data_IF_337062220019
#
_entry.id   IF_337062220019
#
_cell.length_a   1.000
_cell.length_b   1.000
_cell.length_c   1.000
_cell.angle_alpha   90.00
_cell.angle_beta   90.00
_cell.angle_gamma   90.00
#
_symmetry.space_group_name_H-M   'P 1'
#
loop_
_entity.id
_entity.type
_entity.pdbx_description
1 polymer ?
2 non-polymer ?
3 non-polymer ?
4 non-polymer ?
5 water ?
#
# COMPACT_ATOMS: atom_id res chain seq x y z
N UNK A 1 -22.46 -7.99 14.80
CA UNK A 1 -22.13 -7.75 16.20
C UNK A 1 -20.68 -7.98 16.59
N UNK A 2 -20.37 -7.74 17.87
CA UNK A 2 -19.03 -7.96 18.40
C UNK A 2 -18.92 -9.37 18.99
N UNK A 3 -18.19 -9.51 20.09
CA UNK A 3 -17.94 -10.85 20.63
C UNK A 3 -19.22 -11.47 21.20
N UNK A 4 -20.26 -10.66 21.36
CA UNK A 4 -21.51 -11.15 21.90
C UNK A 4 -22.42 -11.86 20.91
N UNK A 5 -22.14 -11.72 19.62
CA UNK A 5 -23.00 -12.30 18.59
C UNK A 5 -22.32 -13.44 17.81
N UNK A 6 -23.07 -14.02 16.88
CA UNK A 6 -22.57 -15.11 16.04
C UNK A 6 -21.38 -14.65 15.22
N UNK A 7 -20.26 -15.35 15.30
CA UNK A 7 -19.06 -14.89 14.59
C UNK A 7 -18.94 -15.55 13.22
N UNK A 8 -18.36 -14.82 12.28
CA UNK A 8 -18.24 -15.28 10.92
C UNK A 8 -17.11 -16.29 10.74
N UNK A 9 -15.99 -16.13 11.45
CA UNK A 9 -14.89 -17.10 11.36
C UNK A 9 -15.17 -18.31 12.24
N UNK A 10 -14.94 -19.52 11.72
CA UNK A 10 -15.17 -20.70 12.56
C UNK A 10 -14.00 -20.93 13.53
N UNK A 11 -12.87 -20.31 13.25
CA UNK A 11 -11.76 -20.30 14.20
C UNK A 11 -10.83 -19.15 13.82
N UNK A 12 -10.10 -18.64 14.80
CA UNK A 12 -9.31 -17.44 14.61
C UNK A 12 -7.89 -17.81 14.14
N UNK A 13 -7.82 -18.34 12.93
CA UNK A 13 -6.58 -18.80 12.34
C UNK A 13 -6.59 -18.55 10.86
N UNK A 14 -5.44 -18.69 10.22
CA UNK A 14 -5.37 -18.53 8.77
C UNK A 14 -6.30 -19.55 8.11
N UNK A 15 -6.39 -20.74 8.69
CA UNK A 15 -7.26 -21.78 8.17
C UNK A 15 -8.75 -21.37 8.25
N UNK A 16 -9.12 -20.70 9.33
CA UNK A 16 -10.49 -20.21 9.47
C UNK A 16 -10.78 -19.13 8.44
N UNK A 17 -9.80 -18.26 8.19
CA UNK A 17 -9.97 -17.18 7.21
C UNK A 17 -10.14 -17.78 5.83
N UNK A 18 -9.35 -18.79 5.51
CA UNK A 18 -9.44 -19.40 4.19
C UNK A 18 -10.82 -20.04 3.98
N UNK A 19 -11.33 -20.77 4.98
CA UNK A 19 -12.66 -21.36 4.86
C UNK A 19 -13.71 -20.26 4.67
N UNK A 20 -13.56 -19.17 5.41
CA UNK A 20 -14.49 -18.06 5.28
C UNK A 20 -14.45 -17.50 3.87
N UNK A 21 -13.25 -17.32 3.33
CA UNK A 21 -13.09 -16.76 2.00
C UNK A 21 -13.74 -17.61 0.91
N UNK A 22 -13.74 -18.93 1.09
CA UNK A 22 -14.34 -19.81 0.09
C UNK A 22 -15.78 -20.21 0.45
N UNK A 23 -16.37 -19.46 1.36
CA UNK A 23 -17.78 -19.62 1.69
C UNK A 23 -18.60 -18.55 1.00
N UNK A 24 -19.91 -18.71 0.97
CA UNK A 24 -20.76 -17.73 0.31
C UNK A 24 -20.83 -16.39 1.06
N UNK A 25 -20.38 -16.39 2.32
CA UNK A 25 -20.42 -15.19 3.17
C UNK A 25 -19.41 -14.12 2.75
N UNK A 26 -18.35 -14.56 2.10
CA UNK A 26 -17.25 -13.67 1.78
C UNK A 26 -17.18 -13.41 0.29
N UNK A 27 -17.55 -12.19 -0.11
CA UNK A 27 -17.57 -11.82 -1.53
C UNK A 27 -16.68 -10.63 -1.86
N UNK A 28 -16.48 -9.76 -0.88
CA UNK A 28 -15.76 -8.50 -1.11
C UNK A 28 -14.65 -8.27 -0.08
N UNK A 29 -13.41 -8.25 -0.57
CA UNK A 29 -12.23 -8.09 0.27
C UNK A 29 -11.62 -6.71 0.05
N UNK A 30 -11.27 -6.02 1.13
CA UNK A 30 -10.47 -4.82 1.05
C UNK A 30 -9.10 -5.15 1.59
N UNK A 31 -8.09 -4.81 0.80
CA UNK A 31 -6.71 -4.89 1.23
C UNK A 31 -6.23 -3.55 1.73
N UNK A 32 -5.55 -3.55 2.87
CA UNK A 32 -4.87 -2.38 3.40
C UNK A 32 -3.40 -2.72 3.45
N UNK A 33 -2.56 -2.06 2.67
CA UNK A 33 -1.16 -2.45 2.57
C UNK A 33 -0.20 -1.28 2.77
N UNK A 34 0.99 -1.62 3.27
CA UNK A 34 2.03 -0.66 3.55
C UNK A 34 3.40 -1.13 3.07
N UNK A 35 4.44 -0.49 3.61
CA UNK A 35 5.78 -0.65 3.08
C UNK A 35 6.29 -2.07 3.19
N UNK A 36 5.72 -2.82 4.13
CA UNK A 36 6.06 -4.21 4.36
C UNK A 36 5.80 -5.14 3.19
N UNK A 37 4.96 -4.76 2.23
CA UNK A 37 4.72 -5.62 1.09
C UNK A 37 5.71 -5.38 -0.06
N UNK A 38 6.56 -4.37 0.08
CA UNK A 38 7.51 -4.02 -0.98
C UNK A 38 8.98 -4.18 -0.59
N UNK A 39 9.25 -4.44 0.68
CA UNK A 39 10.64 -4.64 1.09
C UNK A 39 11.26 -5.83 0.38
N UNK A 40 10.50 -6.88 0.12
CA UNK A 40 11.07 -8.05 -0.52
C UNK A 40 11.30 -7.82 -2.02
N UNK A 41 10.81 -6.69 -2.52
CA UNK A 41 11.07 -6.26 -3.89
C UNK A 41 12.30 -5.36 -3.92
N UNK A 42 12.94 -5.19 -2.76
CA UNK A 42 14.14 -4.41 -2.66
C UNK A 42 13.87 -2.93 -2.53
N UNK A 43 12.65 -2.60 -2.10
CA UNK A 43 12.30 -1.21 -1.80
C UNK A 43 12.20 -1.02 -0.29
N UNK A 44 13.21 -0.40 0.32
CA UNK A 44 13.16 -0.20 1.77
C UNK A 44 11.98 0.66 2.24
N UNK A 45 11.52 0.40 3.46
CA UNK A 45 10.55 1.25 4.12
C UNK A 45 11.31 2.43 4.66
N UNK A 46 11.16 3.60 4.06
CA UNK A 46 11.99 4.73 4.44
C UNK A 46 11.63 5.22 5.84
N UNK A 47 10.63 4.57 6.45
CA UNK A 47 10.24 4.88 7.83
C UNK A 47 10.89 3.93 8.83
N UNK A 48 11.49 2.85 8.33
CA UNK A 48 12.23 1.92 9.18
C UNK A 48 13.63 2.46 9.43
N UNK A 49 14.03 2.56 10.70
CA UNK A 49 15.33 3.14 11.06
C UNK A 49 16.51 2.46 10.37
N UNK A 50 16.40 1.14 10.20
CA UNK A 50 17.47 0.35 9.59
C UNK A 50 17.75 0.76 8.15
N UNK A 51 16.74 1.34 7.51
CA UNK A 51 16.95 2.06 6.26
C UNK A 51 17.33 3.49 6.64
N UNK A 52 16.34 4.25 7.09
CA UNK A 52 16.58 5.57 7.67
C UNK A 52 16.94 6.65 6.67
N UNK A 53 16.22 7.76 6.75
CA UNK A 53 16.47 8.91 5.87
C UNK A 53 17.51 9.85 6.48
N UNK A 57 21.54 9.93 6.52
CA UNK A 57 22.51 10.38 5.52
C UNK A 57 21.89 11.40 4.55
N UNK A 58 21.83 12.65 4.98
CA UNK A 58 21.20 13.68 4.16
C UNK A 58 21.80 15.06 4.34
N UNK A 59 23.02 15.24 3.86
CA UNK A 59 23.64 16.55 3.86
C UNK A 59 23.24 17.32 2.60
N UNK A 60 21.94 17.46 2.41
CA UNK A 60 21.39 18.32 1.37
C UNK A 60 21.31 19.74 1.90
N UNK A 61 21.94 19.96 3.05
CA UNK A 61 22.11 21.29 3.60
C UNK A 61 20.75 21.91 3.90
N UNK A 62 19.84 21.08 4.38
CA UNK A 62 18.50 21.52 4.75
C UNK A 62 18.54 22.34 6.01
N UNK A 63 17.62 23.31 6.14
CA UNK A 63 17.47 24.06 7.39
C UNK A 63 17.12 23.14 8.55
N UNK A 64 16.66 21.93 8.22
CA UNK A 64 16.33 20.89 9.20
C UNK A 64 15.88 19.66 8.44
N UNK A 65 15.94 18.47 9.07
CA UNK A 65 15.64 17.21 8.37
C UNK A 65 14.25 17.13 7.73
N UNK A 66 13.20 17.51 8.47
CA UNK A 66 11.83 17.32 8.00
C UNK A 66 11.49 18.15 6.76
N UNK A 67 12.29 19.18 6.49
CA UNK A 67 12.01 20.10 5.39
C UNK A 67 11.86 19.39 4.05
N UNK A 68 12.66 18.35 3.83
CA UNK A 68 12.68 17.67 2.55
C UNK A 68 11.35 16.93 2.28
N UNK A 69 10.53 16.79 3.32
CA UNK A 69 9.22 16.15 3.20
C UNK A 69 8.07 17.16 3.13
N UNK A 70 8.39 18.43 3.35
CA UNK A 70 7.38 19.48 3.49
C UNK A 70 7.10 20.16 2.15
N UNK A 71 5.81 20.36 1.84
CA UNK A 71 5.42 20.88 0.54
C UNK A 71 5.87 22.35 0.39
N UNK A 72 5.80 23.10 1.48
CA UNK A 72 6.21 24.50 1.47
C UNK A 72 7.67 24.62 1.05
N UNK A 73 8.54 23.83 1.67
CA UNK A 73 9.97 23.87 1.39
C UNK A 73 10.26 23.37 -0.02
N UNK A 74 9.56 22.31 -0.43
CA UNK A 74 9.74 21.76 -1.77
C UNK A 74 9.53 22.82 -2.84
N UNK A 75 8.48 23.62 -2.69
CA UNK A 75 8.09 24.54 -3.76
C UNK A 75 9.09 25.67 -3.95
N UNK A 76 9.82 26.04 -2.90
CA UNK A 76 10.85 27.07 -3.05
C UNK A 76 12.24 26.47 -3.22
N UNK A 77 12.45 25.26 -2.69
CA UNK A 77 13.73 24.57 -2.86
C UNK A 77 13.53 23.09 -3.19
N UNK A 78 13.26 22.78 -4.47
CA UNK A 78 12.94 21.42 -4.88
C UNK A 78 14.14 20.52 -5.10
N UNK A 79 15.35 21.10 -5.21
CA UNK A 79 16.50 20.33 -5.64
C UNK A 79 16.87 19.18 -4.69
N UNK A 80 16.83 19.41 -3.37
CA UNK A 80 17.10 18.29 -2.46
C UNK A 80 16.17 17.12 -2.69
N UNK A 81 14.87 17.36 -2.75
CA UNK A 81 13.92 16.27 -2.97
C UNK A 81 14.27 15.45 -4.21
N UNK A 82 14.57 16.13 -5.33
CA UNK A 82 14.81 15.42 -6.56
C UNK A 82 16.17 14.73 -6.57
N UNK A 83 17.10 15.25 -5.76
CA UNK A 83 18.37 14.57 -5.57
C UNK A 83 18.14 13.29 -4.74
N UNK A 84 17.35 13.42 -3.69
CA UNK A 84 16.98 12.26 -2.88
C UNK A 84 16.18 11.24 -3.70
N UNK A 85 15.35 11.74 -4.61
CA UNK A 85 14.55 10.87 -5.47
C UNK A 85 15.44 10.05 -6.42
N UNK A 86 16.52 10.64 -6.92
CA UNK A 86 17.43 9.91 -7.79
C UNK A 86 18.15 8.80 -7.00
N UNK A 87 18.58 9.15 -5.79
CA UNK A 87 19.27 8.21 -4.91
C UNK A 87 18.38 7.01 -4.55
N UNK A 88 17.11 7.27 -4.24
CA UNK A 88 16.20 6.22 -3.78
C UNK A 88 15.44 5.55 -4.92
N UNK A 89 15.68 5.96 -6.17
CA UNK A 89 14.96 5.37 -7.29
C UNK A 89 15.27 3.88 -7.41
N UNK A 90 14.24 3.01 -7.35
CA UNK A 90 14.52 1.57 -7.45
C UNK A 90 15.26 1.18 -8.73
N UNK A 91 16.17 0.22 -8.62
CA UNK A 91 16.88 -0.29 -9.78
C UNK A 91 16.04 -1.20 -10.64
N UNK A 92 14.94 -1.70 -10.09
CA UNK A 92 14.00 -2.53 -10.84
C UNK A 92 12.65 -2.47 -10.13
N UNK A 93 11.59 -2.67 -10.90
CA UNK A 93 10.23 -2.70 -10.36
C UNK A 93 9.60 -4.07 -10.58
N UNK A 94 9.85 -4.95 -9.61
CA UNK A 94 9.40 -6.32 -9.66
C UNK A 94 8.49 -6.58 -8.47
N UNK A 95 7.16 -6.58 -8.69
CA UNK A 95 6.25 -6.75 -7.56
C UNK A 95 6.44 -8.09 -6.88
N UNK A 96 6.02 -8.16 -5.63
CA UNK A 96 6.22 -9.33 -4.79
C UNK A 96 5.09 -10.35 -4.93
N UNK A 97 5.31 -11.52 -4.37
CA UNK A 97 4.26 -12.51 -4.26
C UNK A 97 2.99 -11.89 -3.65
N UNK A 98 3.17 -11.05 -2.64
CA UNK A 98 2.04 -10.37 -2.01
C UNK A 98 1.28 -9.51 -3.03
N UNK A 99 2.00 -8.74 -3.83
CA UNK A 99 1.35 -7.94 -4.86
C UNK A 99 0.55 -8.81 -5.82
N UNK A 100 1.13 -9.91 -6.28
CA UNK A 100 0.44 -10.76 -7.24
C UNK A 100 -0.70 -11.54 -6.59
N UNK A 101 -0.61 -11.80 -5.28
CA UNK A 101 -1.74 -12.38 -4.57
C UNK A 101 -2.95 -11.45 -4.67
N UNK A 102 -2.74 -10.14 -4.60
CA UNK A 102 -3.84 -9.21 -4.74
C UNK A 102 -4.37 -9.23 -6.18
N UNK A 103 -3.49 -9.41 -7.15
CA UNK A 103 -3.97 -9.58 -8.53
C UNK A 103 -4.84 -10.84 -8.65
N UNK A 104 -4.44 -11.94 -7.99
CA UNK A 104 -5.28 -13.14 -8.00
C UNK A 104 -6.64 -12.86 -7.36
N UNK A 105 -6.65 -12.13 -6.24
CA UNK A 105 -7.92 -11.73 -5.63
C UNK A 105 -8.82 -11.05 -6.65
N UNK A 106 -8.24 -10.15 -7.44
CA UNK A 106 -8.94 -9.46 -8.50
C UNK A 106 -9.47 -10.44 -9.55
N UNK A 107 -8.60 -11.33 -10.01
CA UNK A 107 -8.97 -12.36 -10.99
C UNK A 107 -10.08 -13.28 -10.48
N UNK A 108 -10.06 -13.56 -9.17
CA UNK A 108 -11.02 -14.47 -8.55
C UNK A 108 -12.33 -13.77 -8.20
N UNK A 109 -12.43 -12.48 -8.50
CA UNK A 109 -13.64 -11.72 -8.28
C UNK A 109 -13.88 -11.28 -6.84
N UNK A 110 -12.83 -11.30 -6.03
CA UNK A 110 -12.94 -11.03 -4.60
C UNK A 110 -12.45 -9.64 -4.18
N UNK A 111 -11.77 -8.93 -5.06
CA UNK A 111 -11.15 -7.66 -4.66
C UNK A 111 -12.08 -6.48 -4.84
N UNK A 112 -12.51 -5.90 -3.72
CA UNK A 112 -13.26 -4.67 -3.74
C UNK A 112 -12.33 -3.48 -3.92
N UNK A 113 -11.26 -3.42 -3.13
CA UNK A 113 -10.34 -2.31 -3.23
C UNK A 113 -9.03 -2.63 -2.53
N UNK A 114 -7.95 -2.06 -3.05
CA UNK A 114 -6.66 -2.05 -2.36
C UNK A 114 -6.33 -0.63 -1.97
N UNK A 115 -6.29 -0.37 -0.66
CA UNK A 115 -5.84 0.89 -0.11
C UNK A 115 -4.37 0.73 0.21
N UNK A 116 -3.52 1.53 -0.43
CA UNK A 116 -2.07 1.40 -0.22
C UNK A 116 -1.46 2.69 0.32
N UNK A 117 -0.48 2.54 1.20
CA UNK A 117 0.34 3.66 1.66
C UNK A 117 1.59 3.83 0.83
N UNK A 118 1.81 2.92 -0.13
CA UNK A 118 3.06 2.91 -0.89
C UNK A 118 2.98 3.81 -2.11
N UNK A 119 4.14 4.32 -2.51
CA UNK A 119 4.23 5.26 -3.62
C UNK A 119 5.03 4.67 -4.79
N UNK A 120 5.34 3.38 -4.71
CA UNK A 120 6.29 2.75 -5.62
C UNK A 120 5.70 2.21 -6.93
N UNK A 121 4.37 2.26 -7.06
CA UNK A 121 3.61 1.83 -8.25
C UNK A 121 3.57 0.30 -8.48
N UNK A 122 4.09 -0.49 -7.54
CA UNK A 122 4.12 -1.93 -7.75
C UNK A 122 2.72 -2.55 -7.84
N UNK A 123 1.71 -1.96 -7.21
CA UNK A 123 0.36 -2.49 -7.34
C UNK A 123 -0.08 -2.43 -8.80
N UNK A 124 0.27 -1.34 -9.48
CA UNK A 124 -0.12 -1.16 -10.87
C UNK A 124 0.63 -2.13 -11.78
N UNK A 125 1.92 -2.26 -11.52
CA UNK A 125 2.76 -3.14 -12.31
C UNK A 125 2.27 -4.59 -12.16
N UNK A 126 1.78 -4.92 -10.98
CA UNK A 126 1.27 -6.27 -10.72
C UNK A 126 -0.10 -6.54 -11.36
N UNK A 127 -0.76 -5.50 -11.83
CA UNK A 127 -1.99 -5.67 -12.58
C UNK A 127 -3.24 -5.21 -11.89
N UNK A 128 -3.09 -4.45 -10.81
CA UNK A 128 -4.24 -3.74 -10.25
C UNK A 128 -4.46 -2.48 -11.08
N UNK A 129 -5.73 -2.19 -11.35
CA UNK A 129 -6.08 -1.07 -12.20
C UNK A 129 -6.47 0.12 -11.32
N UNK A 130 -6.55 1.31 -11.90
CA UNK A 130 -6.84 2.50 -11.12
C UNK A 130 -8.12 2.35 -10.31
N UNK A 131 -9.14 1.75 -10.93
CA UNK A 131 -10.42 1.59 -10.25
C UNK A 131 -10.24 0.74 -8.98
N UNK A 132 -9.28 -0.17 -8.98
CA UNK A 132 -9.04 -1.08 -7.85
C UNK A 132 -8.30 -0.42 -6.69
N UNK A 133 -7.70 0.73 -6.96
CA UNK A 133 -6.69 1.30 -6.09
C UNK A 133 -7.11 2.60 -5.44
N UNK A 134 -6.75 2.72 -4.16
CA UNK A 134 -6.74 3.99 -3.46
C UNK A 134 -5.31 4.18 -2.95
N UNK A 135 -4.58 5.08 -3.60
CA UNK A 135 -3.20 5.36 -3.23
C UNK A 135 -3.28 6.49 -2.22
N UNK A 136 -3.42 6.08 -0.96
CA UNK A 136 -3.71 6.99 0.13
C UNK A 136 -2.63 8.03 0.37
N UNK A 137 -1.38 7.68 0.08
CA UNK A 137 -0.27 8.61 0.24
C UNK A 137 0.21 9.12 -1.11
N UNK A 138 -0.63 8.97 -2.12
CA UNK A 138 -0.28 9.39 -3.46
C UNK A 138 0.64 8.40 -4.15
N UNK A 139 1.24 8.82 -5.27
CA UNK A 139 2.07 7.94 -6.07
C UNK A 139 3.03 8.69 -6.97
N UNK A 140 4.15 8.06 -7.29
CA UNK A 140 5.06 8.55 -8.34
C UNK A 140 4.52 8.30 -9.76
N UNK A 141 3.45 7.53 -9.90
CA UNK A 141 3.00 7.12 -11.23
C UNK A 141 2.68 8.29 -12.16
N UNK A 142 2.11 9.35 -11.60
CA UNK A 142 1.88 10.57 -12.34
C UNK A 142 2.41 11.76 -11.56
N UNK A 143 2.71 12.84 -12.29
CA UNK A 143 3.14 14.11 -11.69
C UNK A 143 2.31 15.23 -12.29
N UNK A 144 2.26 16.38 -11.60
CA UNK A 144 1.55 17.55 -12.12
C UNK A 144 2.33 18.84 -11.93
N UNK A 145 2.30 19.67 -12.96
CA UNK A 145 2.60 21.09 -12.80
C UNK A 145 1.86 21.66 -11.58
N UNK A 146 2.57 22.40 -10.73
CA UNK A 146 1.96 22.88 -9.50
C UNK A 146 1.15 24.17 -9.67
N UNK A 147 1.18 24.78 -10.85
CA UNK A 147 0.41 26.00 -11.06
C UNK A 147 -1.08 25.68 -11.20
N UNK A 148 -1.89 26.31 -10.36
CA UNK A 148 -3.33 26.05 -10.33
C UNK A 148 -4.01 26.21 -11.69
N UNK A 149 -3.58 27.19 -12.47
CA UNK A 149 -4.22 27.50 -13.74
C UNK A 149 -3.76 26.58 -14.87
N UNK A 150 -2.79 25.71 -14.58
CA UNK A 150 -2.25 24.81 -15.60
C UNK A 150 -2.47 23.35 -15.23
N UNK A 151 -1.72 22.86 -14.24
CA UNK A 151 -1.86 21.49 -13.73
C UNK A 151 -1.65 20.41 -14.80
N UNK A 152 -0.83 20.71 -15.82
CA UNK A 152 -0.43 19.72 -16.82
C UNK A 152 0.09 18.45 -16.14
N UNK A 153 -0.41 17.29 -16.59
CA UNK A 153 -0.01 15.99 -16.05
C UNK A 153 1.14 15.38 -16.84
N UNK A 154 2.10 14.80 -16.14
CA UNK A 154 3.24 14.14 -16.78
C UNK A 154 3.36 12.69 -16.29
N UNK A 155 3.69 11.77 -17.20
CA UNK A 155 3.87 10.35 -16.83
C UNK A 155 5.20 10.09 -16.13
N UNK A 156 5.31 8.94 -15.46
CA UNK A 156 6.53 8.61 -14.75
C UNK A 156 7.75 8.55 -15.68
N UNK A 157 7.52 8.16 -16.94
CA UNK A 157 8.63 8.05 -17.90
C UNK A 157 9.29 9.41 -18.09
N UNK A 158 8.48 10.46 -18.10
CA UNK A 158 8.95 11.83 -18.21
C UNK A 158 9.68 12.27 -16.95
N UNK A 159 9.08 11.99 -15.80
CA UNK A 159 9.65 12.37 -14.52
C UNK A 159 10.96 11.61 -14.23
N UNK A 160 11.00 10.33 -14.62
CA UNK A 160 12.21 9.52 -14.45
C UNK A 160 13.39 10.15 -15.17
N UNK A 161 13.17 10.56 -16.42
CA UNK A 161 14.25 11.11 -17.24
C UNK A 161 14.79 12.39 -16.59
N UNK A 162 13.89 13.22 -16.08
CA UNK A 162 14.27 14.43 -15.39
C UNK A 162 15.06 14.13 -14.13
N UNK A 163 14.64 13.09 -13.40
CA UNK A 163 15.26 12.76 -12.14
C UNK A 163 16.70 12.28 -12.35
N UNK A 164 16.90 11.43 -13.35
CA UNK A 164 18.22 10.83 -13.57
C UNK A 164 19.17 11.81 -14.26
N UNK A 165 18.63 12.62 -15.17
CA UNK A 165 19.41 13.67 -15.83
C UNK A 165 19.74 14.80 -14.87
N UNK A 166 19.15 14.76 -13.67
CA UNK A 166 19.36 15.79 -12.66
C UNK A 166 18.98 17.17 -13.19
N UNK A 167 17.88 17.20 -13.92
CA UNK A 167 17.26 18.46 -14.35
C UNK A 167 15.98 18.63 -13.55
N UNK A 168 15.90 19.73 -12.79
CA UNK A 168 14.70 20.00 -12.01
C UNK A 168 13.52 20.04 -12.98
N UNK A 169 12.50 19.19 -12.76
CA UNK A 169 11.40 19.11 -13.72
C UNK A 169 10.55 20.37 -13.76
N UNK A 170 10.43 20.96 -14.95
CA UNK A 170 9.59 22.14 -15.18
C UNK A 170 8.54 21.89 -16.26
N UNK A 171 7.39 22.52 -16.10
CA UNK A 171 6.29 22.33 -17.02
C UNK A 171 6.60 22.90 -18.41
N UNK A 172 6.33 22.10 -19.44
CA UNK A 172 6.59 22.51 -20.81
C UNK A 172 5.64 23.63 -21.26
N UNK A 173 4.46 23.71 -20.62
CA UNK A 173 3.49 24.75 -20.96
C UNK A 173 3.75 26.09 -20.26
N UNK A 174 4.15 26.07 -18.99
CA UNK A 174 4.27 27.32 -18.21
C UNK A 174 5.55 27.47 -17.39
N UNK A 175 6.42 26.47 -17.42
CA UNK A 175 7.72 26.48 -16.73
C UNK A 175 7.64 26.54 -15.20
N UNK A 176 6.46 26.25 -14.65
CA UNK A 176 6.34 26.00 -13.22
C UNK A 176 6.93 24.65 -12.87
N UNK A 177 7.19 24.46 -11.58
CA UNK A 177 7.64 23.20 -11.03
C UNK A 177 6.64 22.09 -11.28
N UNK A 178 7.14 20.89 -11.59
CA UNK A 178 6.30 19.71 -11.69
C UNK A 178 6.60 18.78 -10.51
N UNK A 179 5.56 18.40 -9.79
CA UNK A 179 5.67 17.63 -8.55
C UNK A 179 5.09 16.22 -8.73
N UNK A 180 5.82 15.18 -8.30
CA UNK A 180 5.18 13.86 -8.25
C UNK A 180 3.91 13.89 -7.42
N UNK A 181 2.90 13.12 -7.83
CA UNK A 181 1.62 13.08 -7.13
C UNK A 181 1.69 12.33 -5.79
N UNK A 182 2.79 12.44 -5.08
CA UNK A 182 2.88 11.89 -3.73
C UNK A 182 2.46 12.96 -2.72
N UNK A 183 1.88 12.52 -1.61
CA UNK A 183 1.47 13.46 -0.57
C UNK A 183 2.67 13.88 0.28
N UNK A 184 3.06 15.14 0.16
CA UNK A 184 4.08 15.74 1.03
C UNK A 184 3.46 16.11 2.38
N UNK A 185 4.28 16.28 3.41
CA UNK A 185 3.74 16.83 4.64
C UNK A 185 3.25 18.23 4.37
N UNK A 186 2.10 18.58 4.94
CA UNK A 186 1.45 19.84 4.65
C UNK A 186 0.37 19.69 3.60
N UNK A 187 0.38 18.56 2.88
CA UNK A 187 -0.68 18.28 1.92
C UNK A 187 -1.74 17.37 2.52
N UNK A 188 -2.96 17.54 2.06
CA UNK A 188 -4.06 16.67 2.44
C UNK A 188 -3.97 15.35 1.68
N UNK A 189 -4.51 14.28 2.26
CA UNK A 189 -4.63 13.04 1.51
C UNK A 189 -5.57 13.31 0.34
N UNK A 190 -5.46 12.50 -0.72
CA UNK A 190 -6.34 12.69 -1.88
C UNK A 190 -7.82 12.56 -1.52
N UNK A 191 -8.66 13.36 -2.17
CA UNK A 191 -10.10 13.31 -1.96
C UNK A 191 -10.62 11.89 -2.20
N UNK A 192 -10.01 11.19 -3.14
CA UNK A 192 -10.40 9.81 -3.46
C UNK A 192 -10.37 8.91 -2.22
N UNK A 193 -9.40 9.15 -1.34
CA UNK A 193 -9.29 8.36 -0.12
C UNK A 193 -10.57 8.42 0.70
N UNK A 194 -11.07 9.63 0.93
CA UNK A 194 -12.24 9.81 1.77
C UNK A 194 -13.51 9.38 1.06
N UNK A 195 -13.62 9.68 -0.23
CA UNK A 195 -14.78 9.27 -1.02
C UNK A 195 -14.95 7.76 -1.04
N UNK A 196 -13.86 7.06 -1.33
CA UNK A 196 -13.92 5.60 -1.42
C UNK A 196 -14.15 4.97 -0.07
N UNK A 197 -13.52 5.51 0.96
CA UNK A 197 -13.65 4.95 2.30
C UNK A 197 -15.12 4.95 2.72
N UNK A 198 -15.80 6.06 2.45
CA UNK A 198 -17.21 6.21 2.84
C UNK A 198 -18.12 5.17 2.21
N UNK A 199 -17.77 4.69 1.02
CA UNK A 199 -18.62 3.73 0.30
C UNK A 199 -18.16 2.28 0.53
N UNK A 200 -16.86 2.06 0.45
CA UNK A 200 -16.33 0.71 0.45
C UNK A 200 -16.61 -0.03 1.74
N UNK A 201 -16.53 0.67 2.87
CA UNK A 201 -16.58 -0.05 4.13
C UNK A 201 -18.01 -0.39 4.52
N UNK A 202 -18.96 0.04 3.71
CA UNK A 202 -20.35 -0.42 3.81
C UNK A 202 -20.54 -1.79 3.16
N UNK A 203 -19.54 -2.22 2.41
CA UNK A 203 -19.68 -3.33 1.47
C UNK A 203 -18.65 -4.45 1.73
N UNK A 204 -17.84 -4.31 2.78
CA UNK A 204 -16.69 -5.20 2.95
C UNK A 204 -17.03 -6.44 3.78
N UNK A 205 -16.50 -7.59 3.34
CA UNK A 205 -16.67 -8.86 4.04
C UNK A 205 -15.40 -9.31 4.76
N UNK A 206 -14.25 -8.81 4.32
CA UNK A 206 -12.94 -9.22 4.85
C UNK A 206 -11.96 -8.08 4.69
N UNK A 207 -11.22 -7.78 5.77
CA UNK A 207 -10.11 -6.86 5.69
C UNK A 207 -8.83 -7.68 5.71
N UNK A 208 -7.99 -7.48 4.69
CA UNK A 208 -6.68 -8.10 4.63
C UNK A 208 -5.64 -7.01 4.80
N UNK A 209 -5.02 -6.98 5.98
CA UNK A 209 -4.08 -5.93 6.36
C UNK A 209 -2.69 -6.51 6.28
N UNK A 210 -1.89 -5.99 5.34
CA UNK A 210 -0.60 -6.61 5.05
C UNK A 210 0.54 -5.60 5.02
N UNK A 211 1.59 -5.87 5.79
CA UNK A 211 2.81 -5.08 5.69
C UNK A 211 2.65 -3.65 6.14
N UNK A 212 1.80 -3.43 7.14
CA UNK A 212 1.70 -2.10 7.75
C UNK A 212 1.57 -2.22 9.25
N UNK A 213 2.27 -1.34 9.97
CA UNK A 213 2.19 -1.30 11.43
C UNK A 213 1.05 -0.39 11.90
N UNK A 214 0.30 0.19 10.96
CA UNK A 214 -0.89 0.96 11.30
C UNK A 214 -0.56 2.08 12.30
N UNK A 215 0.52 2.80 12.04
CA UNK A 215 0.96 3.86 12.93
C UNK A 215 0.70 5.24 12.34
N UNK A 216 0.59 5.32 11.01
CA UNK A 216 0.39 6.60 10.33
C UNK A 216 -1.10 6.86 10.10
N UNK A 217 -1.57 8.03 10.53
CA UNK A 217 -2.98 8.42 10.39
C UNK A 217 -3.15 9.39 9.24
N UNK A 218 -4.36 9.44 8.65
CA UNK A 218 -5.58 8.69 9.01
C UNK A 218 -5.65 7.28 8.40
N UNK A 219 -4.64 6.84 7.67
CA UNK A 219 -4.68 5.50 7.08
C UNK A 219 -4.98 4.43 8.13
N UNK A 220 -4.34 4.51 9.29
CA UNK A 220 -4.50 3.51 10.32
C UNK A 220 -5.95 3.39 10.81
N UNK A 221 -6.67 4.51 10.84
CA UNK A 221 -8.05 4.53 11.32
C UNK A 221 -9.00 3.73 10.44
N UNK A 222 -8.55 3.32 9.27
CA UNK A 222 -9.38 2.54 8.37
C UNK A 222 -9.89 1.26 9.03
N UNK A 223 -9.13 0.63 9.91
CA UNK A 223 -9.58 -0.66 10.42
C UNK A 223 -10.84 -0.49 11.29
N UNK A 224 -10.98 0.69 11.89
CA UNK A 224 -12.13 0.99 12.74
C UNK A 224 -13.38 1.30 11.91
N UNK A 225 -13.26 1.36 10.59
CA UNK A 225 -14.40 1.70 9.75
C UNK A 225 -15.08 0.45 9.22
N UNK A 226 -14.53 -0.72 9.56
CA UNK A 226 -15.16 -1.96 9.18
C UNK A 226 -16.38 -2.21 10.06
N UNK A 227 -17.43 -2.83 9.49
CA UNK A 227 -18.53 -3.32 10.33
C UNK A 227 -18.00 -4.21 11.45
N UNK A 228 -18.74 -4.29 12.55
CA UNK A 228 -18.29 -5.05 13.71
C UNK A 228 -18.01 -6.52 13.42
N UNK A 229 -18.74 -7.11 12.47
CA UNK A 229 -18.62 -8.54 12.23
C UNK A 229 -17.47 -8.89 11.29
N UNK A 230 -16.95 -7.90 10.57
CA UNK A 230 -16.02 -8.14 9.47
C UNK A 230 -14.69 -8.69 9.96
N UNK A 231 -14.35 -9.95 9.57
CA UNK A 231 -13.04 -10.46 9.99
C UNK A 231 -11.90 -9.62 9.44
N UNK A 232 -10.82 -9.56 10.21
CA UNK A 232 -9.66 -8.77 9.85
C UNK A 232 -8.41 -9.62 10.05
N UNK A 233 -7.71 -9.90 8.95
CA UNK A 233 -6.49 -10.69 8.97
C UNK A 233 -5.28 -9.80 8.78
N UNK A 234 -4.39 -9.82 9.77
CA UNK A 234 -3.13 -9.13 9.69
C UNK A 234 -2.03 -10.10 9.25
N UNK A 235 -1.35 -9.77 8.16
CA UNK A 235 -0.15 -10.50 7.73
C UNK A 235 1.00 -9.51 7.82
N UNK A 236 1.85 -9.68 8.81
CA UNK A 236 2.85 -8.67 9.13
C UNK A 236 3.94 -9.26 9.99
N UNK A 237 5.13 -8.66 9.99
CA UNK A 237 6.21 -9.22 10.78
C UNK A 237 5.92 -9.11 12.28
N UNK A 238 5.23 -8.04 12.67
CA UNK A 238 4.86 -7.79 14.07
C UNK A 238 3.37 -7.59 14.21
N UNK A 239 2.83 -7.98 15.37
CA UNK A 239 1.45 -7.67 15.69
C UNK A 239 1.29 -6.16 15.71
N UNK A 240 0.18 -5.68 15.15
CA UNK A 240 -0.09 -4.26 15.03
C UNK A 240 -1.57 -4.00 15.14
N UNK A 241 -1.93 -2.76 15.43
CA UNK A 241 -3.33 -2.36 15.39
C UNK A 241 -4.10 -2.53 16.69
N UNK A 242 -3.47 -3.03 17.73
CA UNK A 242 -4.14 -3.13 19.02
C UNK A 242 -4.20 -1.74 19.64
N UNK A 243 -5.22 -1.49 20.46
CA UNK A 243 -5.33 -0.20 21.12
C UNK A 243 -4.13 0.05 22.02
N UNK A 244 -3.72 1.30 22.11
CA UNK A 244 -2.61 1.69 22.97
C UNK A 244 -3.09 1.76 24.41
N UNK A 245 -2.49 0.95 25.31
CA UNK A 245 -3.00 0.93 26.68
C UNK A 245 -2.81 2.27 27.39
N UNK A 246 -1.93 3.11 26.84
CA UNK A 246 -1.73 4.45 27.40
C UNK A 246 -2.78 5.41 26.86
N UNK A 247 -2.86 5.52 25.53
CA UNK A 247 -3.84 6.39 24.89
C UNK A 247 -5.19 5.70 24.76
N UNK A 255 -12.34 0.89 19.21
CA UNK A 255 -11.19 0.11 19.61
C UNK A 255 -10.51 -0.55 18.42
N UNK A 256 -9.33 -1.13 18.67
CA UNK A 256 -8.51 -1.68 17.62
C UNK A 256 -8.61 -3.20 17.51
N UNK A 257 -7.52 -3.80 17.06
CA UNK A 257 -7.44 -5.23 16.92
C UNK A 257 -7.48 -5.93 18.27
N UNK A 258 -8.24 -7.02 18.34
CA UNK A 258 -8.19 -7.92 19.49
C UNK A 258 -7.93 -9.33 18.98
N UNK A 259 -6.67 -9.74 19.06
CA UNK A 259 -6.26 -11.05 18.56
C UNK A 259 -6.37 -12.14 19.62
N UNK A 260 -6.09 -11.77 20.87
CA UNK A 260 -5.67 -12.74 21.88
C UNK A 260 -6.52 -12.81 23.16
N UNK A 261 -7.41 -11.85 23.39
CA UNK A 261 -8.23 -11.87 24.61
C UNK A 261 -9.34 -12.91 24.51
N UNK A 262 -10.00 -13.18 25.65
CA UNK A 262 -11.13 -14.10 25.67
C UNK A 262 -12.30 -13.56 24.87
N UNK A 263 -12.26 -12.26 24.58
CA UNK A 263 -13.33 -11.61 23.80
C UNK A 263 -12.99 -11.55 22.31
N UNK A 264 -11.81 -12.03 21.93
CA UNK A 264 -11.41 -12.00 20.52
C UNK A 264 -12.43 -12.81 19.73
N UNK A 265 -12.86 -12.31 18.57
CA UNK A 265 -13.89 -13.00 17.81
C UNK A 265 -13.72 -12.91 16.29
N UNK A 266 -12.85 -12.02 15.80
CA UNK A 266 -12.79 -11.79 14.34
C UNK A 266 -11.42 -11.39 13.79
N UNK A 267 -10.46 -11.12 14.67
CA UNK A 267 -9.15 -10.66 14.24
C UNK A 267 -8.13 -11.78 14.36
N UNK A 268 -7.30 -11.93 13.32
CA UNK A 268 -6.30 -12.98 13.23
C UNK A 268 -4.98 -12.36 12.82
N UNK A 269 -3.91 -12.73 13.53
CA UNK A 269 -2.56 -12.28 13.20
C UNK A 269 -1.71 -13.45 12.73
N UNK A 270 -1.18 -13.32 11.52
CA UNK A 270 -0.21 -14.26 10.98
C UNK A 270 1.12 -13.52 10.91
N UNK A 271 2.09 -13.96 11.70
CA UNK A 271 3.33 -13.21 11.87
C UNK A 271 4.49 -13.79 11.08
N UNK A 272 5.00 -12.98 10.16
CA UNK A 272 6.12 -13.37 9.32
C UNK A 272 6.17 -12.41 8.15
N UNK A 273 6.96 -12.77 7.13
CA UNK A 273 7.06 -11.98 5.91
C UNK A 273 5.77 -12.04 5.11
N UNK A 274 5.40 -10.94 4.46
CA UNK A 274 4.12 -10.89 3.75
C UNK A 274 4.04 -11.92 2.64
N UNK A 275 5.16 -12.12 1.95
CA UNK A 275 5.18 -13.10 0.87
C UNK A 275 4.85 -14.48 1.42
N UNK A 276 5.40 -14.81 2.58
CA UNK A 276 5.23 -16.15 3.13
C UNK A 276 3.80 -16.37 3.65
N UNK A 277 3.22 -15.32 4.23
CA UNK A 277 1.84 -15.38 4.69
C UNK A 277 0.89 -15.52 3.53
N UNK A 278 1.10 -14.71 2.48
CA UNK A 278 0.26 -14.80 1.31
C UNK A 278 0.41 -16.15 0.62
N UNK A 279 1.63 -16.69 0.60
CA UNK A 279 1.83 -18.01 0.01
C UNK A 279 1.07 -19.06 0.81
N UNK A 280 1.11 -18.94 2.13
CA UNK A 280 0.42 -19.88 3.01
C UNK A 280 -1.08 -19.82 2.78
N UNK A 281 -1.61 -18.60 2.66
CA UNK A 281 -3.03 -18.44 2.44
C UNK A 281 -3.43 -18.96 1.07
N UNK A 282 -2.65 -18.63 0.04
CA UNK A 282 -2.94 -19.14 -1.30
C UNK A 282 -2.95 -20.66 -1.33
N UNK A 283 -2.05 -21.28 -0.57
CA UNK A 283 -1.94 -22.74 -0.58
C UNK A 283 -3.20 -23.35 0.04
N UNK A 284 -3.68 -22.76 1.13
CA UNK A 284 -4.92 -23.21 1.76
C UNK A 284 -6.10 -23.11 0.79
N UNK A 285 -6.10 -22.05 0.00
CA UNK A 285 -7.17 -21.77 -0.95
C UNK A 285 -7.12 -22.60 -2.21
N UNK A 286 -6.03 -23.36 -2.40
CA UNK A 286 -5.86 -24.14 -3.61
C UNK A 286 -5.34 -23.29 -4.76
N UNK A 287 -4.79 -22.13 -4.42
CA UNK A 287 -4.33 -21.16 -5.44
C UNK A 287 -2.82 -21.17 -5.65
N UNK A 288 -2.11 -22.06 -4.96
CA UNK A 288 -0.65 -21.99 -4.97
C UNK A 288 -0.05 -22.11 -6.38
N UNK A 289 -0.51 -23.08 -7.17
CA UNK A 289 -0.03 -23.21 -8.55
C UNK A 289 -0.35 -21.98 -9.37
N UNK A 290 -1.57 -21.47 -9.24
CA UNK A 290 -1.95 -20.27 -9.97
C UNK A 290 -1.04 -19.10 -9.61
N UNK A 291 -0.74 -18.97 -8.33
CA UNK A 291 0.10 -17.88 -7.86
C UNK A 291 1.53 -18.05 -8.37
N UNK A 292 2.05 -19.26 -8.26
CA UNK A 292 3.40 -19.57 -8.73
C UNK A 292 3.52 -19.23 -10.21
N UNK A 293 2.56 -19.70 -10.99
CA UNK A 293 2.58 -19.51 -12.44
C UNK A 293 2.55 -18.01 -12.79
N UNK A 294 1.65 -17.28 -12.13
CA UNK A 294 1.52 -15.84 -12.39
C UNK A 294 2.80 -15.10 -12.07
N UNK A 295 3.32 -15.31 -10.87
CA UNK A 295 4.55 -14.66 -10.46
C UNK A 295 5.73 -14.99 -11.38
N UNK A 296 5.91 -16.28 -11.68
CA UNK A 296 6.96 -16.73 -12.60
C UNK A 296 6.88 -16.00 -13.93
N UNK A 297 5.69 -16.00 -14.52
CA UNK A 297 5.48 -15.36 -15.81
C UNK A 297 5.79 -13.87 -15.77
N UNK A 298 5.26 -13.17 -14.78
CA UNK A 298 5.40 -11.73 -14.72
C UNK A 298 6.85 -11.33 -14.37
N UNK A 299 7.46 -12.03 -13.42
CA UNK A 299 8.86 -11.81 -13.10
C UNK A 299 9.76 -12.05 -14.33
N UNK A 300 9.51 -13.12 -15.07
CA UNK A 300 10.30 -13.40 -16.27
C UNK A 300 10.16 -12.25 -17.27
N UNK A 301 8.92 -11.79 -17.44
CA UNK A 301 8.65 -10.69 -18.37
C UNK A 301 9.40 -9.42 -17.95
N UNK A 302 9.37 -9.10 -16.67
CA UNK A 302 10.05 -7.91 -16.17
C UNK A 302 11.56 -8.06 -16.33
N UNK A 303 12.09 -9.24 -16.00
CA UNK A 303 13.53 -9.50 -16.13
C UNK A 303 13.99 -9.33 -17.58
N UNK A 304 13.09 -9.63 -18.52
CA UNK A 304 13.42 -9.64 -19.94
C UNK A 304 13.15 -8.31 -20.65
N UNK A 305 12.77 -7.28 -19.89
CA UNK A 305 12.52 -5.97 -20.48
C UNK A 305 13.75 -5.47 -21.22
N UNK A 306 13.62 -5.18 -22.51
CA UNK A 306 14.78 -4.85 -23.36
C UNK A 306 14.67 -3.45 -23.94
X LIG B 1 11.82 10.62 -2.72
X LIG B 1 11.05 8.46 -1.16
X LIG B 1 11.47 6.94 -3.10
X LIG B 1 11.20 5.70 -2.40
X LIG B 1 10.89 6.83 -6.91
X LIG B 1 10.14 6.50 -8.02
X LIG B 1 9.27 5.42 -7.95
X LIG B 1 6.66 12.98 0.19
X LIG B 1 7.80 13.77 0.26
X LIG B 1 9.02 13.20 0.54
X LIG B 1 9.12 11.83 0.75
X LIG B 1 7.98 11.04 0.68
X LIG B 1 6.75 11.62 0.41
X LIG B 1 10.38 11.30 1.04
X LIG B 1 10.61 9.93 0.82
X LIG B 1 11.03 9.74 -0.63
X LIG B 1 11.42 10.82 -1.41
X LIG B 1 11.83 9.34 -3.25
X LIG B 1 11.45 8.26 -2.48
X LIG B 1 10.96 5.65 -1.24
X LIG B 1 11.28 4.40 -3.21
X LIG B 1 9.79 4.16 -4.23
X LIG B 1 9.91 5.08 -5.78
X LIG B 1 10.75 6.11 -5.83
X LIG B 1 9.18 4.73 -6.83
X LIG B 1 8.44 5.04 -9.18
X LIG B 1 11.86 8.02 -6.91
X LIG B 1 12.08 11.34 -3.24
X LIG B 1 10.79 7.74 -0.64
X LIG B 1 11.65 6.90 -3.95
X LIG B 1 10.21 6.99 -8.80
X LIG B 1 5.84 13.37 0.00
X LIG B 1 7.74 14.69 0.13
X LIG B 1 9.78 13.72 0.59
X LIG B 1 8.04 10.12 0.82
X LIG B 1 5.98 11.09 0.35
X LIG B 1 9.81 9.44 0.98
X LIG B 1 11.29 9.62 1.39
X LIG B 1 11.42 11.68 -1.05
X LIG B 1 12.08 9.20 -4.14
X LIG B 1 11.36 3.67 -2.62
X LIG B 1 12.03 4.43 -3.76
X LIG B 1 9.02 4.89 -9.93
X LIG B 1 7.81 5.75 -9.39
X LIG B 1 7.94 4.23 -9.00
X LIG B 1 11.39 8.83 -7.16
X LIG B 1 12.57 7.85 -7.54
X LIG B 1 12.24 8.13 -6.03
X LIG C 1 2.19 24.21 -16.16
X LIG D 1 3.92 -17.57 12.37
X LIG D 1 2.40 -17.72 12.33
X LIG D 1 4.48 -17.65 11.08
X LIG D 1 1.67 -16.37 13.29
X LIG D 1 4.34 -18.35 12.99
X LIG D 1 4.17 -16.60 12.81
X LIG D 1 2.05 -17.67 11.31
X LIG D 1 2.11 -18.67 12.76
X LIG D 1 3.76 -17.78 10.42
X LIG D 1 0.76 -16.58 13.50
X LIG E 1 4.40 0.86 8.21
X LIG E 1 3.36 1.09 7.10
X LIG E 1 4.79 -0.50 8.31
X LIG E 1 4.05 1.67 5.53
X LIG E 1 3.98 1.18 9.16
X LIG E 1 5.27 1.47 8.01
X LIG E 1 2.82 0.16 6.93
X LIG E 1 2.64 1.82 7.46
X LIG E 1 4.32 -1.04 7.65
X LIG E 1 3.67 2.52 5.31
#
# INVERSE_FOLDING_TARGET
GASGSERLLDELTLEGVARYMQSERCRRVICLVGAGISTSAGIPDFRSPSTGLYDNLEKYHLPYPEAIFEISYFKKHPEPFFALAKELYPGQFKPTICHYFMRLLKDKGLLLRCYTQNIDTLERIAGLEQEDLVEAHGTFYTSHCVSASCRHEYPLSWMKEKIFSEVTPKCEDCQSLVKPDIVFFGESLPARFFSCMQSDFLKVDLLLVMGTSLQVQPFASLISKAPLSTPRLLINKEKAGQSDPFLGMIMGLGGGMDFDSKKAYRDVAWLGECDQGCLALAELLGWKKELEDLVRREHASIDAQS
A2I C11 C14 N15 C16 C22 C23 C24 C1 C2 C3 C4 C5 C6 O7 C8 C9 C10 C12 C13 O17 C18 S19 C20 N21 N25 C26 C27 H111 H141 H151 H231 H011 H021 H031 H051 H061 H082 H081 H101 H121 H182 H181 H261 H263 H262 H273 H271 H272
ZN ZN
BME C1 C2 O1 S2 H11 H12 H21 H22 HO1 HS2
BME C1 C2 O1 S2 H11 H12 H21 H22 HO1 HS2
#
